data_IF_725315825474
#
_entry.id   IF_725315825474
#
_cell.length_a   1.000
_cell.length_b   1.000
_cell.length_c   1.000
_cell.angle_alpha   90.00
_cell.angle_beta   90.00
_cell.angle_gamma   90.00
#
_symmetry.space_group_name_H-M   'P 1'
#
loop_
_entity.id
_entity.type
_entity.pdbx_description
1 polymer ?
#
# COMPACT_ATOMS: atom_id res chain seq x y z
N UNK A 1 33.97 -29.29 15.90
CA UNK A 1 33.06 -27.99 15.85
C UNK A 1 31.39 -27.88 16.04
N UNK A 2 30.84 -28.99 14.84
CA UNK A 2 29.63 -29.57 15.11
C UNK A 2 28.74 -29.58 16.45
N UNK A 3 29.89 -30.37 17.39
CA UNK A 3 29.84 -31.15 18.84
C UNK A 3 29.71 -30.00 19.73
N UNK A 4 30.49 -28.58 19.16
CA UNK A 4 31.32 -27.75 20.49
C UNK A 4 30.46 -26.35 20.02
N UNK A 5 29.72 -26.64 19.40
CA UNK A 5 28.93 -24.90 19.32
C UNK A 5 29.85 -23.99 17.59
N UNK A 6 30.60 -24.52 17.56
CA UNK A 6 31.65 -23.74 16.80
C UNK A 6 30.98 -23.65 14.99
N UNK A 7 30.95 -22.53 14.61
CA UNK A 7 30.45 -22.44 13.14
C UNK A 7 31.32 -22.83 11.98
N UNK A 8 30.42 -24.13 11.40
CA UNK A 8 31.31 -25.08 10.50
C UNK A 8 31.28 -24.12 9.35
N UNK A 9 32.04 -24.43 8.56
CA UNK A 9 32.11 -24.00 7.23
C UNK A 9 31.07 -24.10 6.32
N UNK A 10 30.25 -25.13 5.91
CA UNK A 10 28.94 -24.97 5.61
C UNK A 10 27.84 -24.12 6.61
N UNK A 11 27.90 -23.96 7.55
CA UNK A 11 26.85 -23.02 8.02
C UNK A 11 26.93 -21.12 7.88
N UNK A 12 28.68 -21.25 7.65
CA UNK A 12 29.11 -20.02 7.26
C UNK A 12 28.75 -19.33 5.51
N UNK A 13 28.93 -20.59 5.02
CA UNK A 13 28.52 -20.57 3.24
C UNK A 13 26.97 -20.44 2.94
N UNK A 14 26.03 -21.16 3.87
CA UNK A 14 24.59 -21.49 4.13
C UNK A 14 23.68 -20.95 5.03
N UNK A 15 22.62 -20.66 4.82
CA UNK A 15 21.42 -20.64 5.49
C UNK A 15 20.64 -22.10 5.77
N UNK A 16 21.30 -22.64 7.28
CA UNK A 16 20.33 -24.15 7.25
C UNK A 16 19.65 -23.46 8.15
N UNK A 17 18.93 -22.41 8.31
CA UNK A 17 18.21 -22.87 9.46
C UNK A 17 16.42 -23.41 9.00
N UNK A 18 15.99 -23.57 9.87
CA UNK A 18 14.81 -24.89 9.41
C UNK A 18 13.55 -23.89 9.05
N UNK A 19 13.05 -24.79 8.19
CA UNK A 19 12.07 -23.99 7.34
C UNK A 19 10.85 -24.07 8.61
N UNK A 20 9.92 -23.34 8.53
CA UNK A 20 8.70 -22.85 9.33
C UNK A 20 7.72 -22.32 8.64
N UNK A 21 6.17 -21.88 9.52
CA UNK A 21 5.07 -21.68 8.88
C UNK A 21 5.11 -20.22 8.38
N UNK A 22 6.31 -19.39 9.16
CA UNK A 22 6.05 -18.01 8.85
C UNK A 22 7.52 -17.88 8.23
N UNK A 23 8.24 -18.64 7.62
CA UNK A 23 9.13 -18.83 6.86
C UNK A 23 9.48 -19.87 5.91
N UNK A 24 8.41 -20.51 4.52
CA UNK A 24 8.36 -21.45 4.06
C UNK A 24 9.72 -21.93 2.99
N UNK A 25 10.39 -20.94 2.74
CA UNK A 25 11.49 -21.40 1.83
C UNK A 25 12.37 -22.50 2.01
N UNK A 26 12.21 -23.51 1.27
CA UNK A 26 12.98 -25.05 1.62
C UNK A 26 14.36 -24.38 1.07
N UNK A 27 14.49 -23.69 -0.08
CA UNK A 27 15.46 -22.90 -0.77
C UNK A 27 15.89 -22.14 -0.58
N UNK A 28 16.30 -21.75 0.49
CA UNK A 28 16.97 -20.10 0.97
C UNK A 28 18.49 -20.63 1.30
N UNK A 29 19.07 -21.18 0.77
CA UNK A 29 20.86 -21.77 1.07
C UNK A 29 21.53 -20.43 1.04
N UNK A 30 21.74 -19.64 0.22
CA UNK A 30 22.53 -18.45 -0.45
C UNK A 30 22.33 -17.45 1.06
N UNK A 31 23.60 -17.11 1.90
CA UNK A 31 23.58 -15.75 1.95
C UNK A 31 23.55 -14.57 1.32
N UNK A 32 22.51 -13.75 1.05
CA UNK A 32 22.79 -12.37 0.43
C UNK A 32 23.63 -11.60 0.81
N UNK A 33 24.12 -11.79 1.67
CA UNK A 33 25.25 -10.93 2.43
C UNK A 33 26.32 -10.65 1.56
N UNK A 34 27.02 -11.79 0.31
CA UNK A 34 27.71 -11.61 -0.43
C UNK A 34 27.77 -11.70 -1.98
N UNK A 35 26.45 -10.79 -2.52
CA UNK A 35 25.83 -10.55 -3.61
C UNK A 35 27.13 -10.52 -4.87
N UNK A 36 28.27 -9.89 -4.85
CA UNK A 36 29.34 -9.93 -5.66
C UNK A 36 29.91 -11.37 -5.61
N UNK A 37 30.24 -11.63 -4.79
CA UNK A 37 31.03 -13.01 -5.04
C UNK A 37 29.82 -13.82 -5.87
N UNK A 38 28.64 -13.99 -5.48
CA UNK A 38 27.66 -14.98 -5.91
C UNK A 38 27.78 -14.71 -7.65
N UNK A 39 27.51 -12.77 -8.02
CA UNK A 39 27.28 -13.06 -9.11
C UNK A 39 28.63 -13.34 -10.07
N UNK A 40 29.77 -13.42 -9.49
CA UNK A 40 31.06 -13.83 -9.87
C UNK A 40 30.86 -15.68 -10.32
N UNK A 41 30.20 -16.31 -9.52
CA UNK A 41 30.57 -17.81 -9.39
C UNK A 41 29.00 -17.83 -9.93
N UNK A 42 28.16 -17.54 -10.77
CA UNK A 42 26.59 -17.98 -11.17
C UNK A 42 26.69 -18.99 -11.67
N UNK A 43 27.76 -19.46 -12.48
CA UNK A 43 27.72 -21.19 -13.35
C UNK A 43 27.62 -22.02 -12.08
N UNK A 44 27.98 -21.98 -11.02
CA UNK A 44 28.12 -22.70 -9.76
C UNK A 44 26.65 -23.02 -8.85
N UNK A 45 25.57 -22.17 -9.02
CA UNK A 45 24.28 -21.94 -8.59
C UNK A 45 23.47 -23.06 -8.70
N UNK A 46 23.09 -23.79 -8.11
CA UNK A 46 21.85 -24.31 -8.61
C UNK A 46 20.38 -23.29 -8.86
N UNK A 47 20.30 -23.54 -10.18
CA UNK A 47 18.49 -22.86 -11.15
C UNK A 47 18.08 -22.00 -9.62
N UNK A 48 17.24 -22.80 -8.79
CA UNK A 48 16.45 -22.71 -7.66
C UNK A 48 16.93 -21.29 -7.04
N UNK A 49 18.23 -20.75 -6.58
CA UNK A 49 19.01 -20.32 -6.09
C UNK A 49 19.09 -19.23 -6.76
N UNK A 50 18.90 -19.02 -8.28
CA UNK A 50 19.15 -17.32 -9.38
C UNK A 50 18.00 -16.80 -9.22
N UNK A 51 16.87 -17.20 -8.75
CA UNK A 51 15.51 -16.95 -8.83
C UNK A 51 16.20 -15.20 -7.55
N UNK A 52 16.57 -16.00 -6.32
CA UNK A 52 16.88 -15.19 -5.49
C UNK A 52 17.62 -13.66 -6.16
N UNK A 53 18.43 -13.72 -6.95
CA UNK A 53 19.66 -12.98 -7.75
C UNK A 53 18.81 -12.53 -8.49
N UNK A 54 18.10 -12.65 -8.86
CA UNK A 54 17.14 -12.01 -10.55
C UNK A 54 15.82 -11.39 -9.46
N UNK A 55 15.52 -11.48 -8.04
CA UNK A 55 14.86 -10.76 -7.47
C UNK A 55 15.53 -9.77 -6.68
N UNK A 56 16.45 -9.55 -6.29
CA UNK A 56 17.37 -8.45 -5.99
C UNK A 56 17.76 -7.36 -6.98
N UNK A 57 18.06 -7.94 -8.48
CA UNK A 57 18.15 -7.10 -9.42
C UNK A 57 16.93 -6.33 -10.14
N UNK A 58 15.63 -6.58 -9.94
CA UNK A 58 14.53 -6.73 -10.01
C UNK A 58 14.41 -5.55 -9.03
N UNK A 59 14.14 -5.93 -7.64
CA UNK A 59 14.13 -4.78 -6.55
C UNK A 59 14.81 -3.38 -6.52
N UNK A 60 16.04 -3.63 -7.37
CA UNK A 60 17.28 -2.61 -7.22
C UNK A 60 16.59 -2.10 -9.00
N UNK A 61 15.79 -2.02 -9.79
CA UNK A 61 15.13 -1.38 -10.79
C UNK A 61 14.65 -1.02 -10.66
N UNK A 62 13.40 -1.62 -9.79
CA UNK A 62 11.94 -0.83 -8.99
C UNK A 62 12.26 0.21 -8.25
N UNK A 63 13.29 -0.20 -7.34
CA UNK A 63 13.54 1.37 -6.39
C UNK A 63 14.23 2.50 -6.93
N UNK A 64 14.99 2.38 -7.93
CA UNK A 64 15.57 3.17 -8.89
C UNK A 64 14.17 3.88 -10.05
N UNK A 65 13.92 3.19 -10.57
CA UNK A 65 12.09 4.15 -10.67
C UNK A 65 11.51 4.86 -9.60
N UNK A 66 11.08 4.05 -8.90
CA UNK A 66 10.21 4.90 -7.58
C UNK A 66 11.22 5.93 -6.79
N UNK A 67 12.50 5.84 -7.37
CA UNK A 67 13.04 7.19 -6.57
C UNK A 67 13.53 7.97 -7.90
N UNK A 68 12.88 8.13 -9.17
CA UNK A 68 13.03 8.66 -10.17
C UNK A 68 11.73 9.57 -10.07
N UNK A 69 10.58 8.83 -10.14
CA UNK A 69 9.65 9.29 -9.49
C UNK A 69 9.01 9.83 -8.64
N UNK A 70 9.74 9.67 -7.46
CA UNK A 70 10.02 10.31 -6.08
C UNK A 70 10.23 11.82 -6.38
N UNK A 71 11.41 11.85 -6.91
CA UNK A 71 12.27 13.72 -7.03
C UNK A 71 11.47 14.18 -8.51
N UNK A 72 10.68 13.48 -9.11
CA UNK A 72 9.73 14.04 -10.11
C UNK A 72 8.89 15.54 -9.62
N UNK A 73 8.15 15.16 -8.93
CA UNK A 73 7.22 16.82 -8.76
C UNK A 73 8.35 17.61 -7.95
N UNK A 74 9.26 17.44 -7.16
CA UNK A 74 10.65 18.71 -7.55
C UNK A 74 11.14 19.40 -8.38
N UNK A 75 11.64 18.70 -9.23
CA UNK A 75 12.66 18.90 -10.67
C UNK A 75 11.63 19.35 -11.60
N UNK A 76 10.61 18.78 -11.66
CA UNK A 76 9.20 19.32 -13.15
C UNK A 76 8.35 20.60 -12.40
N UNK A 77 8.82 21.77 -11.58
CA UNK A 77 8.16 22.43 -10.84
C UNK A 77 8.07 23.30 -12.30
N UNK A 78 7.06 23.26 -12.88
CA UNK A 78 6.69 24.45 -14.28
C UNK A 78 6.55 25.32 -13.51
N UNK A 79 7.45 26.59 -13.54
CA UNK A 79 6.94 27.90 -13.20
C UNK A 79 5.51 28.74 -13.81
N UNK A 80 4.61 28.05 -13.06
CA UNK A 80 3.13 28.37 -13.36
C UNK A 80 2.97 30.05 -12.63
N UNK A 81 2.52 31.32 -13.07
CA UNK A 81 2.94 32.20 -12.86
C UNK A 81 1.10 32.47 -12.06
N UNK A 82 1.35 31.41 -11.20
CA UNK A 82 0.06 31.71 -9.78
C UNK A 82 0.67 31.42 -8.49
N UNK A 83 0.13 32.11 -7.45
CA UNK A 83 0.37 31.52 -5.82
C UNK A 83 1.73 31.11 -5.76
N UNK A 84 2.04 30.90 -5.13
CA UNK A 84 3.33 29.83 -4.84
C UNK A 84 2.39 28.97 -3.65
N UNK A 85 2.65 27.38 -4.14
CA UNK A 85 2.11 26.26 -2.94
C UNK A 85 2.86 26.13 -2.75
N UNK A 86 2.79 26.33 -0.90
CA UNK A 86 3.69 25.86 0.23
C UNK A 86 4.41 24.09 -0.25
N UNK A 87 5.67 23.99 0.03
CA UNK A 87 6.26 23.03 0.07
C UNK A 87 5.43 21.96 0.62
N UNK A 88 4.43 20.88 0.39
CA UNK A 88 3.87 20.13 1.20
C UNK A 88 5.15 18.79 1.17
N UNK A 89 5.61 18.20 2.25
CA UNK A 89 6.41 17.13 1.87
C UNK A 89 5.44 15.83 2.61
N UNK A 90 4.70 16.11 3.28
CA UNK A 90 3.93 14.60 3.73
C UNK A 90 3.22 14.03 2.59
N UNK A 91 2.57 14.37 1.30
CA UNK A 91 2.37 13.63 0.10
C UNK A 91 3.55 12.70 -0.31
N UNK A 92 4.48 12.90 -0.55
CA UNK A 92 5.50 12.45 -0.33
C UNK A 92 6.24 11.15 0.33
N UNK A 93 5.96 10.91 1.45
CA UNK A 93 5.94 9.96 2.61
C UNK A 93 4.63 9.32 2.34
N UNK A 94 3.16 10.19 2.68
CA UNK A 94 2.48 9.41 2.41
C UNK A 94 2.13 8.40 1.70
N UNK A 95 1.64 8.60 0.10
CA UNK A 95 1.77 8.25 -0.76
C UNK A 95 2.37 6.63 -1.29
N UNK A 96 3.66 6.81 -0.94
CA UNK A 96 4.77 5.73 -1.12
C UNK A 96 4.11 4.64 -0.05
N UNK A 97 4.17 5.12 1.40
CA UNK A 97 3.82 4.09 2.20
C UNK A 97 2.45 3.41 2.16
N UNK A 98 1.27 4.13 1.35
CA UNK A 98 0.21 3.10 1.82
C UNK A 98 0.49 2.01 -0.03
N UNK A 99 1.47 2.63 -0.84
CA UNK A 99 1.43 1.62 -2.14
C UNK A 99 2.05 0.52 -1.73
N UNK A 100 3.69 0.39 -1.00
CA UNK A 100 4.07 -0.13 -0.01
C UNK A 100 2.91 -1.20 0.82
N UNK A 101 2.78 -0.60 1.81
CA UNK A 101 1.93 -0.85 2.88
C UNK A 101 1.16 -2.03 2.69
N UNK A 102 -0.02 -1.63 1.28
CA UNK A 102 -1.20 -2.16 0.76
C UNK A 102 -0.70 -3.36 0.29
N UNK A 103 0.43 -3.63 -0.61
CA UNK A 103 0.90 -4.71 -1.37
C UNK A 103 1.58 -5.48 -0.05
N UNK A 104 2.51 -5.31 0.64
CA UNK A 104 3.02 -6.20 1.92
C UNK A 104 1.71 -7.12 2.44
N UNK A 105 0.39 -6.20 2.99
CA UNK A 105 -0.23 -7.08 3.36
C UNK A 105 -0.90 -7.87 2.30
N UNK A 106 -1.25 -7.78 1.26
CA UNK A 106 -1.84 -8.70 0.00
C UNK A 106 -1.09 -9.53 0.00
N UNK A 107 0.15 -9.45 -0.37
CA UNK A 107 0.71 -10.57 -1.02
C UNK A 107 1.03 -11.40 0.43
N UNK A 108 1.18 -11.06 1.80
CA UNK A 108 0.96 -11.78 2.77
C UNK A 108 -0.53 -12.60 2.71
N UNK A 109 -1.51 -12.13 2.54
CA UNK A 109 -2.63 -12.73 2.36
C UNK A 109 -2.78 -13.72 1.54
N UNK A 110 -2.43 -13.23 0.24
CA UNK A 110 -1.93 -14.53 -1.14
C UNK A 110 -1.15 -15.24 -0.34
N UNK A 111 0.08 -15.86 0.07
CA UNK A 111 0.62 -16.80 0.51
C UNK A 111 -0.07 -17.44 1.47
N UNK A 112 -0.82 -16.41 2.61
CA UNK A 112 -1.12 -17.45 3.81
C UNK A 112 -2.04 -18.25 3.13
N UNK A 113 -2.62 -17.74 2.08
CA UNK A 113 -4.45 -18.13 1.51
C UNK A 113 -3.90 -19.30 0.71
N UNK A 114 -3.37 -19.22 -0.14
CA UNK A 114 -2.05 -20.20 -0.76
C UNK A 114 -1.77 -21.48 -0.30
N UNK A 115 -1.80 -21.10 1.17
CA UNK A 115 -1.23 -22.96 2.14
C UNK A 115 -2.34 -23.05 2.51
N UNK A 116 -3.56 -21.85 2.42
CA UNK A 116 -4.58 -22.49 3.29
C UNK A 116 -5.64 -22.76 2.34
N UNK A 117 -5.58 -22.74 1.40
CA UNK A 117 -6.43 -23.56 -0.05
C UNK A 117 -5.55 -24.54 -0.65
N UNK A 118 -4.08 -24.89 -0.38
CA UNK A 118 -3.31 -25.74 -1.54
C UNK A 118 -4.02 -25.41 -2.56
N UNK A 119 -4.02 -24.05 -3.37
CA UNK A 119 -3.61 -23.88 -4.24
C UNK A 119 -3.30 -22.75 -4.48
N UNK A 120 -2.61 -22.00 -4.94
CA UNK A 120 -1.94 -20.64 -5.52
C UNK A 120 -2.76 -19.55 -6.41
N UNK A 121 -3.21 -20.56 -7.17
CA UNK A 121 -4.40 -19.48 -8.17
C UNK A 121 -5.57 -19.20 -7.63
N UNK A 122 -6.31 -20.67 -7.30
CA UNK A 122 -7.71 -19.77 -5.96
C UNK A 122 -7.74 -18.54 -5.09
N UNK A 123 -6.29 -18.82 -4.32
CA UNK A 123 -5.87 -17.69 -3.62
C UNK A 123 -5.97 -16.48 -3.68
N UNK A 124 -4.95 -16.60 -4.88
CA UNK A 124 -4.52 -15.18 -5.16
C UNK A 124 -6.34 -14.84 -6.20
N UNK A 125 -6.78 -15.14 -6.80
CA UNK A 125 -7.77 -14.56 -7.26
C UNK A 125 -8.97 -14.38 -6.21
N UNK A 126 -8.95 -15.33 -5.13
CA UNK A 126 -10.08 -14.94 -4.12
C UNK A 126 -9.49 -13.50 -3.48
N UNK A 127 -8.07 -13.55 -2.53
CA UNK A 127 -7.55 -12.49 -1.76
C UNK A 127 -7.99 -10.80 -2.77
N UNK A 128 -7.32 -10.89 -4.12
CA UNK A 128 -7.39 -9.78 -5.08
C UNK A 128 -8.87 -9.86 -5.05
N UNK A 129 -9.67 -10.49 -5.00
CA UNK A 129 -11.38 -10.13 -5.73
C UNK A 129 -11.93 -9.25 -3.97
N UNK A 130 -11.35 -10.51 -2.63
CA UNK A 130 -11.60 -9.47 -1.60
C UNK A 130 -11.13 -8.17 -1.43
N UNK A 131 -10.18 -8.26 -1.59
CA UNK A 131 -9.23 -7.02 -1.29
C UNK A 131 -9.82 -5.39 -1.77
N UNK A 132 -10.22 -6.05 -3.47
CA UNK A 132 -10.66 -4.90 -4.45
C UNK A 132 -12.03 -4.69 -4.11
N UNK A 133 -13.12 -5.47 -3.67
CA UNK A 133 -14.33 -5.13 -3.24
C UNK A 133 -14.30 -4.27 -1.81
N UNK A 134 -13.49 -5.01 -0.86
CA UNK A 134 -13.31 -4.13 0.17
C UNK A 134 -13.14 -3.16 0.38
N UNK A 135 -11.91 -2.59 0.15
CA UNK A 135 -11.10 -1.47 -0.04
C UNK A 135 -11.62 -0.69 -1.15
N UNK A 136 -12.33 -1.38 -2.08
CA UNK A 136 -13.48 0.12 -2.69
C UNK A 136 -14.96 0.30 -1.84
N UNK A 137 -15.22 -0.77 -1.11
CA UNK A 137 -16.31 -0.45 -0.35
C UNK A 137 -15.80 1.40 0.92
N UNK A 138 -14.71 0.63 1.75
CA UNK A 138 -13.57 1.67 2.17
C UNK A 138 -13.75 3.36 1.66
N UNK A 139 -13.29 3.03 0.34
CA UNK A 139 -13.04 4.16 -0.55
C UNK A 139 -14.17 4.84 -0.70
N UNK A 140 -15.36 4.10 -0.94
CA UNK A 140 -16.87 4.71 -0.45
C UNK A 140 -17.33 5.44 0.74
N UNK A 141 -16.46 4.48 2.00
CA UNK A 141 -16.98 4.96 2.98
C UNK A 141 -15.99 6.45 3.56
N UNK A 142 -14.92 6.41 3.15
CA UNK A 142 -13.97 7.74 2.86
C UNK A 142 -14.40 8.70 2.14
N UNK A 143 -15.29 8.73 1.30
CA UNK A 143 -16.19 10.05 0.97
C UNK A 143 -17.56 10.37 1.66
N UNK A 144 -18.05 9.49 2.68
CA UNK A 144 -18.70 10.40 3.58
C UNK A 144 -18.17 10.60 4.99
N UNK A 145 -16.98 10.65 5.09
CA UNK A 145 -16.03 11.07 6.37
C UNK A 145 -14.93 11.99 6.31
N UNK A 146 -14.88 12.06 4.74
CA UNK A 146 -13.67 13.46 4.35
C UNK A 146 -13.77 14.74 5.46
N UNK A 147 -15.27 14.68 6.00
CA UNK A 147 -15.11 16.27 7.33
C UNK A 147 -13.87 15.76 8.48
N UNK A 148 -13.70 14.29 8.48
CA UNK A 148 -12.52 14.19 10.03
C UNK A 148 -11.76 13.37 9.48
N UNK A 149 -10.92 13.91 8.16
CA UNK A 149 -10.04 12.95 8.07
C UNK A 149 -8.89 11.55 8.79
N UNK A 150 -8.78 12.84 9.94
CA UNK A 150 -7.35 12.20 10.58
C UNK A 150 -7.80 11.24 11.52
N UNK A 151 -9.79 11.28 12.04
CA UNK A 151 -10.13 10.59 12.89
C UNK A 151 -10.70 8.94 11.83
N UNK A 152 -10.65 9.51 10.88
CA UNK A 152 -11.01 7.81 10.07
C UNK A 152 -9.62 7.32 9.71
N UNK A 153 -8.59 7.99 9.25
CA UNK A 153 -7.41 7.42 9.36
C UNK A 153 -7.09 6.90 10.56
N UNK A 154 -7.18 7.00 11.97
CA UNK A 154 -6.98 6.40 13.01
C UNK A 154 -7.63 5.12 13.65
N UNK A 155 -9.16 5.65 13.19
CA UNK A 155 -9.78 4.36 13.20
C UNK A 155 -9.58 3.27 11.96
N UNK A 156 -9.30 3.51 10.81
CA UNK A 156 -8.35 2.89 10.11
C UNK A 156 -7.07 2.06 10.64
N UNK A 157 -6.72 2.48 10.71
CA UNK A 157 -5.13 2.08 11.60
C UNK A 157 -5.54 1.37 12.52
N UNK A 158 -6.13 1.68 13.63
CA UNK A 158 -6.54 1.06 14.90
C UNK A 158 -6.85 -0.40 13.93
N UNK A 159 -7.85 -0.82 13.37
CA UNK A 159 -8.19 -1.95 12.71
C UNK A 159 -7.09 -2.80 11.81
N UNK A 160 -6.23 -1.50 10.95
CA UNK A 160 -5.12 -2.57 10.57
C UNK A 160 -3.92 -2.99 11.50
N UNK A 161 -3.71 -2.40 12.60
CA UNK A 161 -3.28 -2.65 13.62
C UNK A 161 -4.04 -4.02 14.01
N UNK A 162 -4.52 -4.49 14.89
CA UNK A 162 -5.09 -4.97 15.57
C UNK A 162 -5.51 -6.27 14.66
N UNK A 163 -5.34 -5.96 13.42
CA UNK A 163 -5.62 -7.42 12.59
C UNK A 163 -4.17 -8.09 12.49
N UNK A 164 -3.32 -7.14 12.21
CA UNK A 164 -2.15 -7.53 11.88
C UNK A 164 -1.09 -8.17 13.54
N UNK A 165 -1.68 -7.85 14.36
CA UNK A 165 -1.85 -8.44 16.20
C UNK A 165 -2.54 -9.22 16.20
N UNK A 166 -3.72 -9.96 15.02
CA UNK A 166 -4.28 -11.10 15.06
C UNK A 166 -4.22 -11.95 14.43
N UNK A 167 -3.07 -11.61 13.01
CA UNK A 167 -2.59 -12.56 12.36
C UNK A 167 -1.03 -13.21 13.01
N UNK A 168 -0.69 -12.04 13.60
CA UNK A 168 0.77 -12.65 14.36
C UNK A 168 0.60 -13.39 15.11
N UNK A 169 -0.59 -13.96 16.28
CA UNK A 169 -0.37 -14.28 17.24
C UNK A 169 -1.61 -15.35 17.17
N UNK A 170 -2.52 -15.30 16.53
CA UNK A 170 -4.07 -16.50 16.23
C UNK A 170 -3.94 -17.07 14.97
N UNK A 171 -3.42 -16.13 14.02
CA UNK A 171 -3.24 -17.17 12.74
C UNK A 171 -3.11 -18.45 12.26
N UNK A 172 -2.00 -18.75 12.54
CA UNK A 172 -1.61 -20.23 12.57
C UNK A 172 -1.93 -21.30 13.29
N UNK A 173 -2.63 -21.30 14.67
CA UNK A 173 -3.31 -22.02 15.52
C UNK A 173 -4.69 -22.03 14.72
N UNK A 174 -5.19 -21.09 14.17
CA UNK A 174 -6.69 -21.09 13.94
C UNK A 174 -6.60 -21.60 12.18
N UNK A 175 -5.26 -21.51 11.47
CA UNK A 175 -5.43 -21.88 10.14
C UNK A 175 -5.24 -24.04 10.62
N UNK A 176 -4.15 -23.92 11.02
CA UNK A 176 -3.98 -25.78 11.20
C UNK A 176 -5.43 -26.28 11.91
N UNK A 177 -6.40 -25.28 12.68
CA UNK A 177 -7.20 -26.06 13.67
C UNK A 177 -8.73 -26.13 12.74
N UNK A 178 -8.60 -25.21 11.37
CA UNK A 178 -9.32 -25.76 10.58
C UNK A 178 -9.20 -26.19 9.14
N UNK A 179 -7.84 -26.40 9.06
CA UNK A 179 -7.64 -27.54 7.81
C UNK A 179 -8.40 -28.58 7.27
N UNK A 180 -9.14 -28.73 8.14
CA UNK A 180 -9.93 -30.40 7.83
C UNK A 180 -11.70 -29.81 7.24
N UNK A 181 -11.71 -29.11 7.29
CA UNK A 181 -13.04 -28.20 6.80
C UNK A 181 -13.14 -28.11 5.26
N UNK A 182 -14.07 -28.31 4.50
CA UNK A 182 -14.23 -28.53 2.88
C UNK A 182 -13.48 -26.77 2.40
N UNK A 183 -13.00 -27.29 1.52
CA UNK A 183 -12.53 -25.83 0.77
C UNK A 183 -13.01 -24.59 1.03
N UNK A 184 -14.82 -24.43 0.38
CA UNK A 184 -15.90 -23.44 0.26
C UNK A 184 -15.94 -23.00 1.42
N UNK A 185 -15.60 -23.18 3.02
CA UNK A 185 -15.32 -23.08 3.99
C UNK A 185 -14.19 -22.36 4.35
N UNK A 186 -12.99 -22.81 3.98
CA UNK A 186 -11.91 -22.49 4.14
C UNK A 186 -11.74 -21.62 3.10
N UNK A 187 -12.05 -20.85 1.92
CA UNK A 187 -12.17 -19.81 1.41
C UNK A 187 -13.16 -18.60 2.11
N UNK A 188 -14.32 -18.86 2.44
CA UNK A 188 -15.33 -18.29 3.17
C UNK A 188 -14.76 -17.50 3.95
N UNK A 189 -13.88 -17.99 4.93
CA UNK A 189 -12.69 -17.78 5.95
C UNK A 189 -11.96 -17.13 5.77
N UNK A 190 -11.20 -17.05 4.59
CA UNK A 190 -10.20 -16.17 3.99
C UNK A 190 -11.01 -14.92 3.58
N UNK A 191 -11.91 -15.03 3.27
CA UNK A 191 -12.54 -13.79 2.32
C UNK A 191 -13.21 -12.61 4.22
N UNK A 192 -13.33 -13.54 5.08
CA UNK A 192 -13.84 -13.07 6.28
C UNK A 192 -12.78 -12.40 7.13
N UNK A 193 -11.21 -13.46 7.04
CA UNK A 193 -10.23 -12.54 7.16
C UNK A 193 -10.01 -11.21 6.79
N UNK A 194 -9.59 -11.45 5.41
CA UNK A 194 -9.53 -9.98 4.28
C UNK A 194 -10.77 -8.42 4.47
N UNK A 195 -11.78 -8.95 4.68
CA UNK A 195 -12.65 -8.18 4.50
C UNK A 195 -12.30 -7.00 5.32
N UNK A 196 -12.07 -6.92 6.88
CA UNK A 196 -12.01 -6.21 7.81
C UNK A 196 -10.94 -5.27 7.67
N UNK A 197 -9.58 -5.68 7.41
CA UNK A 197 -8.52 -5.02 7.12
C UNK A 197 -8.20 -4.12 5.39
N UNK A 198 -9.21 -5.06 4.52
CA UNK A 198 -9.13 -4.27 3.06
C UNK A 198 -10.15 -3.22 2.75
N UNK A 199 -10.96 -3.21 3.81
CA UNK A 199 -12.23 -1.73 4.28
C UNK A 199 -11.12 -1.07 4.64
N UNK A 200 -10.32 -1.59 6.35
CA UNK A 200 -9.37 -0.31 6.55
C UNK A 200 -8.42 0.44 5.78
N UNK A 201 -7.95 -0.46 5.13
CA UNK A 201 -6.85 -0.13 3.87
C UNK A 201 -7.40 1.13 2.68
N UNK A 202 -8.69 0.89 2.42
CA UNK A 202 -9.41 1.73 1.28
C UNK A 202 -9.96 3.32 1.74
N UNK A 203 -9.28 3.47 3.22
CA UNK A 203 -9.62 4.69 3.93
C UNK A 203 -8.58 5.31 3.00
N UNK A 204 -7.48 5.17 3.77
CA UNK A 204 -6.19 6.51 3.94
C UNK A 204 -5.91 7.24 2.70
N UNK A 205 -6.63 6.46 1.03
CA UNK A 205 -5.62 6.76 -0.58
C UNK A 205 -6.23 7.66 -0.74
N UNK A 206 -7.88 7.64 -0.59
CA UNK A 206 -9.02 8.79 -0.80
C UNK A 206 -9.04 9.68 0.02
N UNK A 207 -8.81 9.71 1.63
CA UNK A 207 -8.44 10.84 2.50
C UNK A 207 -7.22 11.82 2.15
N UNK A 208 -6.20 11.22 1.70
CA UNK A 208 -4.82 11.85 1.90
C UNK A 208 -5.16 12.80 0.15
N UNK A 209 -5.97 12.00 -0.90
CA UNK A 209 -6.62 13.12 -2.18
C UNK A 209 -7.64 14.02 -1.50
N UNK A 210 -8.14 14.33 -0.56
CA UNK A 210 -9.10 15.10 -0.15
C UNK A 210 -8.04 16.37 0.49
N UNK A 211 -7.29 16.05 1.26
CA UNK A 211 -5.87 16.31 1.57
C UNK A 211 -5.31 17.89 0.59
N UNK A 212 -5.00 17.04 -0.52
CA UNK A 212 -3.80 18.05 -1.61
C UNK A 212 -5.24 18.49 -2.53
N UNK A 213 -6.22 18.09 -2.13
CA UNK A 213 -6.94 18.71 -3.89
C UNK A 213 -6.54 18.91 -5.19
N UNK A 214 -7.09 19.56 -6.01
CA UNK A 214 -7.30 19.30 -7.71
C UNK A 214 -5.74 19.79 -7.82
N UNK A 215 -4.82 20.01 -7.05
CA UNK A 215 -3.59 20.76 -7.18
C UNK A 215 -2.75 19.83 -8.05
N UNK A 216 -1.91 20.15 -8.04
CA UNK A 216 -0.59 20.00 -9.18
C UNK A 216 0.10 18.80 -8.55
N UNK A 217 0.02 18.06 -7.01
CA UNK A 217 0.34 17.36 -6.53
C UNK A 217 -0.80 15.98 -6.60
N UNK A 218 -1.97 15.74 -7.66
CA UNK A 218 -2.54 14.80 -7.93
C UNK A 218 -2.50 13.74 -8.36
N UNK A 219 -1.67 13.80 -10.20
CA UNK A 219 -0.96 13.14 -10.94
C UNK A 219 0.09 12.50 -10.08
N UNK A 220 1.06 12.88 -9.17
CA UNK A 220 2.33 12.31 -8.40
C UNK A 220 1.82 11.64 -7.15
N UNK A 221 0.73 12.11 -6.79
CA UNK A 221 0.08 11.04 -5.32
C UNK A 221 0.01 9.82 -6.19
N UNK A 222 -0.97 10.12 -7.16
CA UNK A 222 -1.28 8.30 -7.88
C UNK A 222 0.44 7.81 -8.62
N UNK A 223 1.00 8.24 -8.71
CA UNK A 223 2.39 7.93 -9.68
C UNK A 223 2.89 7.14 -8.75
N UNK A 224 3.52 8.02 -7.05
CA UNK A 224 3.97 8.07 -6.49
C UNK A 224 3.55 6.68 -5.74
N UNK A 225 2.27 6.34 -5.54
CA UNK A 225 1.74 4.83 -4.86
C UNK A 225 1.82 3.91 -5.42
N UNK A 226 1.83 3.98 -7.13
CA UNK A 226 1.85 3.05 -8.17
C UNK A 226 3.35 2.56 -8.17
N UNK A 227 4.18 3.71 -8.18
CA UNK A 227 5.81 3.52 -8.22
C UNK A 227 6.02 2.43 -6.79
N UNK A 228 5.70 2.67 -6.25
CA UNK A 228 6.33 1.65 -4.37
C UNK A 228 5.62 0.78 -4.37
N UNK A 229 4.29 0.41 -4.84
CA UNK A 229 3.77 -0.60 -5.26
C UNK A 229 4.46 -1.40 -5.87
N UNK A 230 5.15 -1.02 -6.98
CA UNK A 230 5.61 -2.07 -7.71
C UNK A 230 6.99 -2.92 -7.37
N UNK A 231 7.86 -1.62 -6.31
CA UNK A 231 8.65 -2.54 -4.98
C UNK A 231 8.41 -2.87 -4.14
N UNK A 232 6.92 -2.70 -3.77
CA UNK A 232 6.56 -3.91 -2.57
C UNK A 232 6.64 -5.78 -3.36
N UNK A 233 6.24 -6.13 -4.39
CA UNK A 233 6.59 -7.01 -4.81
C UNK A 233 7.71 -7.67 -4.79
N UNK A 234 9.11 -7.44 -4.93
CA UNK A 234 10.50 -7.86 -4.81
C UNK A 234 10.74 -8.00 -4.08
N UNK A 235 10.12 -6.98 -2.85
CA UNK A 235 10.99 -6.49 -1.77
C UNK A 235 10.46 -7.48 -0.50
N UNK A 236 8.89 -8.08 -0.74
CA UNK A 236 7.84 -8.77 0.01
C UNK A 236 8.73 -10.22 -0.32
N UNK A 237 8.82 -10.87 -1.61
CA UNK A 237 9.66 -11.54 -1.49
C UNK A 237 10.79 -12.06 -0.98
N UNK A 238 11.76 -11.00 -0.90
CA UNK A 238 12.76 -11.49 0.00
C UNK A 238 12.55 -11.23 1.16
N UNK A 239 11.60 -10.42 2.00
CA UNK A 239 11.52 -10.56 3.61
C UNK A 239 11.09 -11.70 3.74
N UNK A 240 9.91 -12.23 2.87
CA UNK A 240 8.99 -13.46 3.32
C UNK A 240 10.09 -14.98 3.46
N UNK A 241 11.29 -14.76 2.39
CA UNK A 241 11.85 -15.79 2.22
C UNK A 241 13.41 -15.40 3.16
N UNK A 242 13.90 -14.94 3.37
CA UNK A 242 15.26 -14.96 4.03
C UNK A 242 14.72 -14.17 5.80
N UNK A 243 13.92 -13.51 6.22
CA UNK A 243 13.48 -12.98 7.59
C UNK A 243 11.78 -14.05 8.25
N UNK A 244 10.91 -14.22 7.03
CA UNK A 244 9.82 -14.93 7.18
C UNK A 244 8.67 -13.53 7.41
N UNK A 245 6.96 -14.11 6.99
CA UNK A 245 5.90 -13.01 6.96
C UNK A 245 6.07 -12.47 8.01
N UNK A 246 6.21 -12.13 9.19
CA UNK A 246 5.97 -11.62 10.39
C UNK A 246 7.19 -10.19 10.20
N UNK A 247 7.90 -10.00 8.94
CA UNK A 247 9.06 -8.75 8.60
C UNK A 247 8.06 -8.13 7.81
N UNK A 248 7.00 -8.90 6.71
CA UNK A 248 5.74 -7.59 6.33
C UNK A 248 4.66 -7.33 6.96
N UNK A 249 4.50 -8.03 8.39
CA UNK A 249 3.52 -7.64 8.97
C UNK A 249 3.91 -6.10 9.68
N UNK A 250 5.73 -6.52 10.02
CA UNK A 250 6.52 -5.43 11.30
C UNK A 250 5.86 -4.31 10.28
N UNK A 251 6.44 -4.15 8.97
CA UNK A 251 6.91 -3.35 7.92
C UNK A 251 5.89 -2.61 7.57
N UNK A 252 4.35 -3.17 7.35
CA UNK A 252 2.74 -2.93 6.65
C UNK A 252 2.47 -1.91 8.04
N UNK A 253 2.76 -2.76 9.24
CA UNK A 253 2.45 -1.77 10.54
C UNK A 253 3.28 -0.44 10.71
N UNK A 254 4.32 -0.37 10.11
CA UNK A 254 5.35 1.07 10.52
C UNK A 254 4.56 2.04 9.44
N UNK A 255 4.60 1.42 7.94
CA UNK A 255 4.36 2.43 6.75
C UNK A 255 3.06 2.83 7.56
N UNK A 256 1.93 1.88 7.63
CA UNK A 256 0.63 2.56 7.92
C UNK A 256 0.68 3.73 9.57
N UNK A 257 1.56 3.26 10.11
CA UNK A 257 1.73 4.49 11.28
C UNK A 257 2.13 5.30 10.66
N UNK A 258 3.17 5.58 10.13
CA UNK A 258 3.28 6.72 8.77
C UNK A 258 2.85 7.39 8.50
N UNK A 259 2.01 6.79 7.46
CA UNK A 259 0.32 7.21 6.89
C UNK A 259 -0.24 8.05 7.65
N UNK A 260 -0.53 7.64 8.87
CA UNK A 260 -1.51 7.98 9.71
C UNK A 260 -0.56 9.33 10.53
N UNK A 261 0.38 8.91 10.78
CA UNK A 261 1.44 10.23 11.32
C UNK A 261 1.57 11.13 10.33
N UNK A 262 1.88 11.12 9.47
CA UNK A 262 2.02 12.43 7.94
C UNK A 262 0.63 13.44 7.60
N UNK A 263 -0.26 12.57 7.99
CA UNK A 263 -1.45 12.94 7.06
C UNK A 263 -1.69 14.28 7.91
N UNK A 264 -2.05 15.53 7.60
CA UNK A 264 -2.34 16.30 8.30
C UNK A 264 -4.05 16.61 9.05
N UNK A 265 -4.05 17.05 9.65
CA UNK A 265 -5.41 17.50 11.12
C UNK A 265 -6.02 18.25 9.62
N UNK A 266 -7.06 18.16 9.26
CA UNK A 266 -8.17 18.44 8.57
C UNK A 266 -8.11 19.55 8.40
N UNK A 267 -7.99 20.89 7.81
CA UNK A 267 -8.65 21.71 7.44
C UNK A 267 -9.45 22.13 7.45
N UNK A 268 -10.08 23.00 9.09
CA UNK A 268 -11.56 23.10 8.88
C UNK A 268 -11.73 24.54 7.47
N UNK A 269 -12.70 23.86 6.70
CA UNK A 269 -12.60 24.74 5.52
C UNK A 269 -13.40 25.74 6.31
N UNK A 270 -12.91 26.81 6.71
CA UNK A 270 -13.02 27.95 6.92
C UNK A 270 -14.22 28.17 5.49
N UNK A 271 -15.67 28.35 6.45
CA UNK A 271 -16.56 28.54 5.25
C UNK A 271 -16.23 29.88 4.96
N UNK A 272 -15.80 30.13 3.46
CA UNK A 272 -15.52 30.95 2.78
C UNK A 272 -16.45 32.06 2.81
N UNK A 273 -16.26 32.98 4.03
CA UNK A 273 -17.72 33.97 3.91
C UNK A 273 -17.84 34.07 3.01
N UNK A 274 -19.29 34.04 2.87
CA UNK A 274 -20.15 34.29 1.59
C UNK A 274 -19.81 35.98 1.45
N UNK A 275 -19.33 36.09 0.29
CA UNK A 275 -18.74 37.66 -0.64
C UNK A 275 -20.01 38.07 -0.75
N UNK A 276 -20.68 39.25 0.13
CA UNK A 276 -21.57 40.03 -0.08
C UNK A 276 -22.55 39.77 -1.43
N UNK A 277 -23.15 39.03 -1.98
CA UNK A 277 -24.02 39.44 -2.95
C UNK A 277 -23.75 41.08 -2.77
N UNK A 278 -23.62 41.11 -4.73
CA UNK A 278 -24.15 43.02 -4.52
C UNK A 278 -25.12 42.96 -4.67
N UNK A 279 -25.59 43.50 -4.11
CA UNK A 279 -26.94 44.27 -4.27
C UNK A 279 -27.50 44.53 -4.92
N UNK A 280 -28.12 44.51 -6.23
CA UNK A 280 -28.38 44.61 -7.00
C UNK A 280 -29.57 45.37 -6.93
N UNK A 281 -28.76 46.90 -7.00
CA UNK A 281 -29.92 48.17 -7.15
C UNK A 281 -30.97 48.16 -7.71
N UNK A 282 -31.75 48.78 -7.49
CA UNK A 282 -33.74 48.75 -7.80
C UNK A 282 -33.35 48.91 -9.29
N UNK A 283 -34.89 47.91 -9.95
CA UNK A 283 -34.80 48.00 -11.66
C UNK A 283 -35.27 49.06 -11.78
N UNK A 284 -34.31 49.92 -12.57
CA UNK A 284 -34.64 50.95 -13.43
C UNK A 284 -35.24 50.66 -14.32
N UNK A 285 -36.64 51.84 -14.58
CA UNK A 285 -37.82 51.17 -14.23
C UNK A 285 -38.23 51.29 -16.27
N UNK A 286 -37.67 49.95 -16.69
CA UNK A 286 -38.41 49.59 -18.21
C UNK A 286 -38.84 50.50 -18.76
N UNK A 287 -38.65 51.49 -19.55
CA UNK A 287 -38.79 52.16 -20.34
C UNK A 287 -40.19 51.15 -21.47
N UNK A 288 -40.83 51.61 -21.43
CA UNK A 288 -42.11 51.14 -22.71
C UNK A 288 -41.41 51.10 -24.11
N UNK A 289 -41.25 50.01 -24.91
CA UNK A 289 -41.00 49.51 -26.17
C UNK A 289 -41.73 50.19 -27.59
N UNK A 290 -41.30 51.20 -28.63
CA UNK A 290 -41.53 51.68 -28.92
C UNK A 290 -42.55 50.64 -30.31
N UNK A 291 -43.75 51.03 -30.32
CA UNK A 291 -44.94 50.40 -31.16
C UNK A 291 -44.46 50.69 -32.36
N UNK A 292 -44.27 49.96 -33.31
CA UNK A 292 -43.68 49.67 -34.80
C UNK A 292 -45.37 49.59 -35.54
N UNK A 293 -46.23 50.81 -35.83
CA UNK A 293 -47.27 50.94 -36.85
C UNK A 293 -46.71 50.04 -38.32
N UNK A 294 -47.51 48.91 -38.61
CA UNK A 294 -47.38 48.45 -39.98
C UNK A 294 -48.32 49.30 -40.87
N UNK A 295 -47.70 49.97 -41.81
CA UNK A 295 -48.59 50.60 -43.04
C UNK A 295 -48.91 49.69 -43.68
N UNK A 296 -50.72 50.08 -44.04
CA UNK A 296 -51.94 49.40 -44.88
C UNK A 296 -51.18 48.77 -46.43
#
# INVERSE_FOLDING_TARGET
>A
AVLTGQPTPSRQAFNIRPATLDRPAFYSSLKLENVPTLIRRLEVLPQAEIGALVNVAVLAQAAVIALLVLMAPMLFRRRTNGVAEPRRVWPVLYFPALGLGFLLIEILLIDKAAFYLNDYSSAFALVLTAMLIFSGLGSLIAGRVKAAPKLASAVGLVVVLGWIAAMRIGAEDFMMGTLDQPVVVRALLVLLAAAPVSLALGLPFPLGLTQIGDGRMLPWAWGLNGAFSVVATPLAGLMSRDIGFSSLLVAAAVLYSLAFLVLPVGARRRRRAASPVPETGAPESLEPFPVVEQPA
#
